data_IF_716632388659
#
_entry.id   IF_716632388659
#
_cell.length_a   1.000
_cell.length_b   1.000
_cell.length_c   1.000
_cell.angle_alpha   90.00
_cell.angle_beta   90.00
_cell.angle_gamma   90.00
#
_symmetry.space_group_name_H-M   'P 1'
#
loop_
_entity.id
_entity.type
_entity.pdbx_description
1 polymer ?
#
# COMPACT_ATOMS: atom_id res chain seq x y z
N UNK A 1 26.95 1.37 16.03
CA UNK A 1 25.29 2.03 15.66
C UNK A 1 25.62 2.40 14.71
N UNK A 2 25.98 3.05 13.94
CA UNK A 2 25.83 3.89 12.59
C UNK A 2 26.02 2.99 11.30
N UNK A 3 26.70 1.80 11.43
CA UNK A 3 26.46 0.79 10.23
C UNK A 3 25.05 -0.06 10.40
N UNK A 4 24.70 0.02 11.16
CA UNK A 4 23.32 -0.75 11.58
C UNK A 4 21.80 -0.32 10.97
N UNK A 5 22.04 1.52 11.41
CA UNK A 5 20.95 1.90 10.69
C UNK A 5 20.75 2.41 9.44
N UNK A 6 22.20 2.38 8.80
CA UNK A 6 22.35 2.20 6.73
C UNK A 6 21.25 1.49 6.59
N UNK A 7 21.74 -0.13 7.21
CA UNK A 7 21.10 -1.03 6.38
C UNK A 7 19.75 -1.03 6.55
N UNK A 8 19.32 -0.40 7.65
CA UNK A 8 17.67 -0.77 8.03
C UNK A 8 16.80 0.77 7.28
N UNK A 9 17.45 1.67 6.90
CA UNK A 9 17.21 1.89 5.61
C UNK A 9 17.11 1.97 4.49
N UNK A 10 18.70 1.19 4.02
CA UNK A 10 18.33 0.53 2.70
C UNK A 10 16.99 0.03 2.32
N UNK A 11 16.74 -1.02 3.26
CA UNK A 11 15.85 -2.48 3.27
C UNK A 11 14.87 -1.94 2.72
N UNK A 12 14.14 -0.41 3.97
CA UNK A 12 13.16 0.36 3.70
C UNK A 12 12.76 1.13 2.75
N UNK A 13 14.19 1.84 2.09
CA UNK A 13 13.84 1.85 0.94
C UNK A 13 13.37 1.01 -0.18
N UNK A 14 14.08 -0.02 -0.15
CA UNK A 14 13.76 -0.68 -1.32
C UNK A 14 12.63 -1.67 -1.00
N UNK A 15 11.97 -2.40 0.07
CA UNK A 15 10.21 -2.06 0.19
C UNK A 15 9.43 -0.76 -0.27
N UNK A 16 10.14 0.10 -0.11
CA UNK A 16 8.98 1.28 -0.53
C UNK A 16 9.00 1.52 -2.04
N UNK A 17 10.13 1.25 -2.42
CA UNK A 17 10.12 1.25 -3.83
C UNK A 17 9.32 0.58 -4.88
N UNK A 18 9.92 -1.04 -4.11
CA UNK A 18 9.23 -2.07 -4.93
C UNK A 18 7.71 -2.29 -4.43
N UNK A 19 6.99 -1.39 -3.53
CA UNK A 19 5.71 -1.30 -3.17
C UNK A 19 4.75 -0.38 -4.18
N UNK A 20 5.49 0.92 -4.50
CA UNK A 20 5.19 1.90 -5.00
C UNK A 20 4.99 1.94 -6.80
N UNK A 21 6.29 1.02 -7.00
CA UNK A 21 6.45 0.63 -8.56
C UNK A 21 5.62 -0.38 -9.15
N UNK A 22 5.40 -2.12 -8.33
CA UNK A 22 4.84 -3.00 -8.14
C UNK A 22 3.44 -2.38 -8.45
N UNK A 23 2.51 -1.76 -7.20
CA UNK A 23 1.30 -1.31 -7.46
C UNK A 23 0.42 -0.66 -8.44
N UNK A 24 1.88 0.26 -8.78
CA UNK A 24 1.42 1.45 -10.27
C UNK A 24 1.48 0.42 -11.31
N UNK A 25 2.62 -0.30 -11.36
CA UNK A 25 2.57 -1.19 -12.59
C UNK A 25 1.45 -2.29 -12.81
N UNK A 26 1.25 -2.54 -11.71
CA UNK A 26 -0.13 -3.55 -11.48
C UNK A 26 -1.42 -2.97 -11.81
N UNK A 27 -1.23 -1.80 -11.18
CA UNK A 27 -2.85 -0.89 -11.85
C UNK A 27 -3.01 -0.29 -13.12
N UNK A 28 -1.45 -0.13 -13.98
CA UNK A 28 -1.03 0.50 -15.10
C UNK A 28 -1.64 -0.77 -15.96
N UNK A 29 -1.10 -2.00 -15.95
CA UNK A 29 -1.26 -3.24 -16.36
C UNK A 29 -2.55 -3.29 -16.65
N UNK A 30 -3.06 -4.01 -15.55
CA UNK A 30 -4.60 -4.20 -15.22
C UNK A 30 -5.12 -3.47 -16.28
N UNK A 31 -5.50 -2.22 -16.17
CA UNK A 31 -6.69 -1.01 -16.66
C UNK A 31 -6.25 -1.20 -18.35
N UNK A 32 -4.71 -1.49 -18.72
CA UNK A 32 -4.39 -1.09 -19.99
C UNK A 32 -4.72 -2.60 -20.66
N UNK A 33 -4.81 -3.78 -20.36
CA UNK A 33 -5.18 -4.52 -20.72
C UNK A 33 -6.98 -5.20 -20.89
N UNK A 34 -7.60 -4.57 -20.04
CA UNK A 34 -9.04 -4.49 -19.70
C UNK A 34 -9.45 -3.89 -20.93
N UNK A 35 -9.02 -2.09 -20.89
CA UNK A 35 -10.14 -1.37 -21.53
C UNK A 35 -8.87 -1.38 -23.44
N UNK A 36 -8.13 -1.67 -23.50
CA UNK A 36 -7.07 -1.88 -24.44
C UNK A 36 -6.18 0.01 -24.84
N UNK A 37 -6.67 0.64 -23.92
CA UNK A 37 -6.33 2.14 -24.34
C UNK A 37 -5.51 2.43 -23.16
N UNK A 38 -4.48 2.82 -23.51
CA UNK A 38 -2.78 3.10 -22.60
C UNK A 38 -2.94 4.56 -22.01
N UNK A 39 -4.18 5.55 -23.00
CA UNK A 39 -4.56 6.95 -21.33
C UNK A 39 -5.48 6.22 -20.56
N UNK A 40 -6.44 5.60 -20.84
CA UNK A 40 -7.55 5.03 -19.82
C UNK A 40 -7.18 5.23 -18.33
N UNK A 41 -5.85 4.66 -17.95
CA UNK A 41 -5.51 4.05 -16.73
C UNK A 41 -4.52 5.78 -16.17
N UNK A 42 -4.65 6.38 -16.53
CA UNK A 42 -4.11 8.16 -16.31
C UNK A 42 -4.99 8.60 -16.27
N UNK A 43 -6.18 8.98 -17.05
CA UNK A 43 -7.06 9.30 -16.97
C UNK A 43 -8.15 8.90 -15.53
N UNK A 44 -8.15 8.00 -15.15
CA UNK A 44 -8.93 7.42 -14.29
C UNK A 44 -8.20 7.78 -12.30
N UNK A 45 -6.75 7.73 -12.94
CA UNK A 45 -5.81 7.67 -11.66
C UNK A 45 -6.00 9.57 -11.68
N UNK A 46 -6.08 10.20 -12.35
CA UNK A 46 -6.56 11.40 -11.96
C UNK A 46 -8.08 11.65 -11.64
N UNK A 47 -9.07 11.19 -11.83
CA UNK A 47 -10.13 11.34 -11.76
C UNK A 47 -10.51 11.09 -10.21
N UNK A 48 -9.77 9.93 -9.67
CA UNK A 48 -9.70 9.35 -8.24
C UNK A 48 -8.82 9.75 -7.25
N UNK A 49 -7.94 10.85 -7.61
CA UNK A 49 -7.35 11.82 -6.82
C UNK A 49 -7.96 12.49 -5.48
N UNK A 50 -7.12 13.22 -3.97
CA UNK A 50 -6.02 12.26 -4.13
C UNK A 50 -6.20 10.84 -3.44
N UNK A 51 -7.66 10.47 -3.30
CA UNK A 51 -7.69 8.59 -2.93
C UNK A 51 -6.43 7.57 -3.28
N UNK A 52 -6.33 7.59 -4.49
CA UNK A 52 -5.41 6.86 -5.46
C UNK A 52 -3.65 7.11 -4.87
N UNK A 53 -3.45 8.51 -4.96
CA UNK A 53 -2.03 9.06 -4.64
C UNK A 53 -1.93 8.41 -3.30
N UNK A 54 -2.97 8.35 -2.05
CA UNK A 54 -2.32 7.99 -0.89
C UNK A 54 -2.77 6.86 -0.86
N UNK A 55 -3.38 5.33 -1.25
CA UNK A 55 -3.43 3.97 -1.33
C UNK A 55 -1.88 3.89 -1.60
N UNK A 56 -1.54 4.29 -3.01
CA UNK A 56 -0.12 3.92 -3.67
C UNK A 56 0.99 4.61 -2.62
N UNK A 57 0.84 5.50 -2.00
CA UNK A 57 2.02 6.12 -0.83
C UNK A 57 1.79 5.28 0.52
N UNK A 58 0.57 4.80 0.67
CA UNK A 58 0.40 3.88 1.89
C UNK A 58 0.57 2.29 1.87
N UNK A 59 0.38 2.01 0.49
CA UNK A 59 1.08 0.78 0.29
C UNK A 59 2.44 0.71 0.17
N UNK A 60 2.85 1.19 -0.68
CA UNK A 60 4.78 1.17 -0.45
C UNK A 60 5.35 1.58 0.91
N UNK A 61 4.73 2.58 1.49
CA UNK A 61 4.90 2.59 3.12
C UNK A 61 5.19 0.76 3.80
N UNK A 62 3.66 0.65 3.63
CA UNK A 62 3.46 -1.58 4.48
C UNK A 62 4.29 -1.85 3.80
N UNK A 63 4.98 -1.84 2.60
CA UNK A 63 5.80 -2.97 1.76
C UNK A 63 6.83 -2.68 2.13
N UNK A 64 8.05 -1.59 2.66
CA UNK A 64 9.09 -1.45 3.02
C UNK A 64 9.19 -1.45 4.64
N UNK A 65 7.84 -1.54 5.04
CA UNK A 65 7.71 -1.91 6.71
C UNK A 65 7.45 -3.46 6.82
N UNK A 66 6.81 -4.05 5.86
CA UNK A 66 6.98 -5.54 6.03
C UNK A 66 8.20 -6.05 5.29
N UNK A 67 9.34 -5.46 4.87
CA UNK A 67 10.33 -6.39 4.51
C UNK A 67 11.40 -5.97 5.88
N UNK A 68 11.35 -4.60 6.35
CA UNK A 68 11.84 -4.65 7.56
C UNK A 68 11.70 -6.16 8.47
N UNK A 69 10.22 -5.88 8.86
CA UNK A 69 9.96 -7.08 9.59
C UNK A 69 10.60 -8.50 9.07
N UNK A 70 10.23 -8.56 7.63
CA UNK A 70 10.89 -9.85 6.98
C UNK A 70 12.01 -10.20 7.00
N UNK A 71 12.78 -8.56 7.25
CA UNK A 71 14.44 -9.67 7.50
C UNK A 71 14.88 -9.45 8.79
N UNK A 72 13.57 -9.63 9.56
CA UNK A 72 13.73 -9.71 11.50
C UNK A 72 14.47 -8.56 12.16
N UNK A 73 14.39 -7.25 11.80
CA UNK A 73 14.48 -6.07 12.03
C UNK A 73 13.26 -5.79 12.73
N UNK A 74 13.63 -6.10 14.04
CA UNK A 74 12.72 -5.41 15.13
C UNK A 74 13.09 -4.75 16.02
N UNK A 75 12.87 -3.36 16.47
CA UNK A 75 12.95 -2.28 17.41
C UNK A 75 13.11 -2.85 19.00
N UNK A 76 12.06 -3.54 19.12
CA UNK A 76 12.14 -4.36 20.49
C UNK A 76 10.80 -4.71 20.73
N UNK A 77 11.07 -5.97 21.27
CA UNK A 77 10.41 -7.34 22.31
C UNK A 77 8.54 -7.26 21.98
N UNK A 78 8.22 -7.87 21.15
CA UNK A 78 7.55 -8.88 21.19
C UNK A 78 7.18 -10.62 20.14
N UNK A 79 7.02 -11.73 20.79
CA UNK A 79 7.22 -12.74 20.14
C UNK A 79 7.27 -12.80 18.69
N UNK A 80 7.76 -13.81 18.05
CA UNK A 80 8.10 -13.44 16.64
C UNK A 80 6.74 -14.11 15.84
N UNK A 81 5.66 -14.73 16.46
CA UNK A 81 4.28 -14.74 15.55
C UNK A 81 2.91 -14.41 15.21
N UNK A 82 2.85 -12.93 16.04
CA UNK A 82 1.91 -12.28 15.56
C UNK A 82 2.20 -11.08 14.77
N UNK A 83 3.45 -10.60 14.31
CA UNK A 83 3.77 -9.41 13.85
C UNK A 83 3.89 -10.25 12.08
N UNK A 84 3.90 -11.23 11.93
CA UNK A 84 4.53 -11.68 10.43
C UNK A 84 2.76 -11.86 9.83
N UNK A 85 1.65 -12.24 10.86
CA UNK A 85 0.46 -12.37 10.25
C UNK A 85 -0.47 -11.75 10.34
N UNK A 86 -0.19 -10.37 11.37
CA UNK A 86 -0.62 -8.83 11.27
C UNK A 86 -0.14 -8.25 10.03
N UNK A 87 0.94 -8.28 9.67
CA UNK A 87 1.73 -8.27 8.01
C UNK A 87 1.16 -8.54 6.97
N UNK A 88 0.39 -10.02 7.02
CA UNK A 88 0.51 -10.40 6.02
C UNK A 88 -1.14 -10.30 5.68
N UNK A 89 -1.80 -10.15 7.18
CA UNK A 89 -3.42 -9.98 6.70
C UNK A 89 -3.67 -8.83 6.27
N UNK A 90 -2.87 -7.14 6.34
CA UNK A 90 -3.49 -6.17 5.96
C UNK A 90 -2.51 -5.81 4.56
N UNK A 91 -1.53 -6.60 4.15
CA UNK A 91 -1.07 -7.00 2.89
C UNK A 91 -2.14 -7.04 2.06
N UNK A 92 -2.74 -8.63 2.47
CA UNK A 92 -3.61 -9.43 1.82
C UNK A 92 -5.22 -8.46 1.81
N UNK A 93 -5.53 -7.68 3.29
CA UNK A 93 -6.71 -7.42 2.75
C UNK A 93 -6.65 -5.90 1.77
N UNK A 94 -5.85 -4.77 1.61
CA UNK A 94 -5.27 -4.39 0.71
C UNK A 94 -5.27 -4.65 -0.69
N UNK A 95 -4.36 -5.65 -0.99
CA UNK A 95 -4.48 -6.42 -2.26
C UNK A 95 -5.87 -6.68 -2.39
N UNK A 96 -6.94 -7.84 -1.83
CA UNK A 96 -8.04 -7.67 -1.89
C UNK A 96 -8.72 -6.39 -2.15
N UNK A 97 -8.69 -5.51 -1.68
CA UNK A 97 -9.68 -4.36 -1.79
C UNK A 97 -9.44 -3.54 -2.74
N UNK A 98 -7.96 -3.69 -3.78
CA UNK A 98 -7.54 -3.76 -4.94
C UNK A 98 -7.69 -4.44 -5.84
N UNK A 99 -7.90 -5.91 -6.00
CA UNK A 99 -8.51 -6.97 -6.62
C UNK A 99 -9.82 -6.02 -6.88
N UNK A 100 -10.89 -6.19 -6.22
CA UNK A 100 -11.98 -5.71 -5.81
C UNK A 100 -12.67 -4.38 -6.96
N UNK A 101 -11.39 -3.23 -6.91
CA UNK A 101 -11.33 -2.01 -7.48
C UNK A 101 -10.96 -2.17 -8.79
N UNK A 102 -10.43 -3.13 -9.11
CA UNK A 102 -10.07 -3.45 -10.88
C UNK A 102 -10.95 -4.79 -11.40
N UNK A 103 -11.59 -5.40 -10.74
CA UNK A 103 -12.34 -6.67 -10.99
C UNK A 103 -13.31 -6.01 -11.38
N UNK A 104 -13.83 -5.16 -10.90
CA UNK A 104 -15.18 -4.21 -11.29
C UNK A 104 -15.59 -3.72 -13.09
N UNK A 105 -13.91 -3.30 -13.55
CA UNK A 105 -13.91 -3.33 -14.86
C UNK A 105 -13.64 -4.16 -15.37
N UNK A 106 -13.82 -5.26 -14.79
CA UNK A 106 -13.90 -6.62 -16.16
C UNK A 106 -15.44 -6.69 -16.38
N UNK A 107 -15.66 -6.23 -15.43
CA UNK A 107 -17.56 -5.80 -15.25
C UNK A 107 -18.14 -5.67 -16.33
N UNK A 108 -16.86 -4.00 -16.99
CA UNK A 108 -17.78 -3.38 -18.16
C UNK A 108 -17.27 -4.76 -19.06
N UNK A 109 -17.04 -5.89 -19.28
CA UNK A 109 -17.19 -6.38 -20.19
C UNK A 109 -18.30 -8.14 -20.14
N UNK A 110 -19.32 -7.82 -18.96
CA UNK A 110 -19.79 -8.66 -18.91
C UNK A 110 -21.62 -8.17 -19.49
N UNK A 111 -21.58 -7.47 -20.20
CA UNK A 111 -23.08 -7.46 -20.79
C UNK A 111 -23.96 -9.10 -21.38
N UNK A 112 -23.18 -9.95 -21.41
CA UNK A 112 -22.80 -11.71 -22.06
C UNK A 112 -23.61 -12.37 -21.20
N UNK A 113 -22.72 -12.87 -20.03
CA UNK A 113 -23.46 -13.85 -18.40
C UNK A 113 -24.22 -12.97 -17.42
N UNK A 114 -24.91 -12.08 -17.61
CA UNK A 114 -26.30 -11.51 -16.07
C UNK A 114 -25.21 -11.13 -14.98
N UNK A 115 -24.02 -10.73 -15.21
CA UNK A 115 -22.74 -10.21 -14.10
C UNK A 115 -23.29 -8.72 -13.78
N UNK A 116 -24.43 -7.97 -14.97
CA UNK A 116 -24.48 -6.88 -15.38
C UNK A 116 -24.52 -6.12 -13.96
N UNK A 117 -25.63 -6.58 -13.05
CA UNK A 117 -25.76 -6.07 -12.01
C UNK A 117 -24.74 -5.70 -10.77
N UNK A 118 -23.79 -6.44 -10.73
CA UNK A 118 -22.42 -6.44 -9.72
C UNK A 118 -21.59 -5.37 -10.65
N UNK A 119 -21.50 -5.11 -11.98
CA UNK A 119 -20.88 -4.16 -12.70
C UNK A 119 -20.81 -3.04 -12.10
N UNK A 120 -22.49 -2.97 -12.53
CA UNK A 120 -22.77 -1.79 -11.60
C UNK A 120 -23.14 -0.81 -9.92
N UNK A 121 -22.75 -2.00 -9.95
CA UNK A 121 -22.87 -1.98 -8.00
C UNK A 121 -21.07 -1.51 -7.81
N UNK A 122 -20.37 -2.11 -8.46
CA UNK A 122 -19.14 -2.01 -8.19
C UNK A 122 -18.20 -0.74 -8.85
N UNK A 123 -19.11 -0.42 -9.71
CA UNK A 123 -18.94 0.85 -10.52
C UNK A 123 -19.33 2.09 -9.92
N UNK A 124 -20.56 1.92 -9.06
CA UNK A 124 -20.79 3.30 -8.31
C UNK A 124 -20.56 3.59 -6.98
N UNK A 125 -19.82 2.21 -6.32
CA UNK A 125 -19.41 1.99 -5.05
C UNK A 125 -17.95 2.43 -5.15
N UNK A 126 -17.32 1.93 -6.61
CA UNK A 126 -15.41 2.49 -6.37
C UNK A 126 -15.21 3.43 -5.50
N UNK A 127 -15.44 4.69 -5.84
CA UNK A 127 -15.24 6.17 -4.73
C UNK A 127 -14.89 5.08 -3.12
N UNK A 128 -15.79 4.48 -2.64
CA UNK A 128 -16.37 3.97 -1.31
C UNK A 128 -15.47 2.86 -0.93
N UNK A 129 -15.19 2.20 -1.68
CA UNK A 129 -14.01 1.35 -1.43
C UNK A 129 -12.63 1.77 -1.66
N UNK A 130 -12.52 2.83 -2.52
CA UNK A 130 -10.77 3.60 -2.04
C UNK A 130 -10.87 4.27 -0.99
N UNK A 131 -11.64 4.85 -0.44
CA UNK A 131 -11.74 5.49 1.03
C UNK A 131 -11.80 4.20 1.86
N UNK A 132 -12.33 3.23 1.70
CA UNK A 132 -12.08 2.17 2.75
C UNK A 132 -10.63 1.34 2.78
N UNK A 133 -10.28 1.27 1.53
CA UNK A 133 -8.75 1.02 1.30
C UNK A 133 -7.89 1.95 1.75
N UNK A 134 -7.63 3.06 1.54
CA UNK A 134 -6.92 3.73 2.02
C UNK A 134 -7.16 4.03 3.64
N UNK A 135 -8.27 3.21 4.65
CA UNK A 135 -8.49 3.66 5.94
C UNK A 135 -7.94 2.40 6.53
N UNK A 136 -8.10 1.08 5.98
CA UNK A 136 -7.31 -0.05 6.00
C UNK A 136 -5.93 -0.39 5.76
N UNK A 137 -5.50 0.75 4.60
CA UNK A 137 -4.23 0.63 4.60
C UNK A 137 -3.76 1.95 5.89
N UNK A 138 -4.25 2.73 6.32
CA UNK A 138 -3.53 3.15 7.48
C UNK A 138 -3.60 2.24 8.46
N UNK A 139 -4.49 1.63 8.99
CA UNK A 139 -4.49 0.76 9.95
C UNK A 139 -3.41 -0.01 9.76
N UNK A 140 -3.09 -0.99 8.64
CA UNK A 140 -2.09 -1.47 8.83
C UNK A 140 -0.68 -1.22 9.03
N UNK A 141 -0.62 0.24 8.50
CA UNK A 141 0.79 0.60 8.72
C UNK A 141 0.86 1.22 10.23
N UNK A 142 -0.71 1.58 10.49
CA UNK A 142 -0.06 1.69 11.98
C UNK A 142 0.06 0.43 12.96
N UNK A 143 -0.87 -0.69 12.59
CA UNK A 143 -0.34 -1.68 13.35
C UNK A 143 1.33 -2.28 13.23
N UNK A 144 1.22 -2.35 11.99
CA UNK A 144 2.91 -2.62 11.63
C UNK A 144 3.97 -1.29 12.54
N UNK A 145 3.45 -0.29 12.37
CA UNK A 145 4.41 0.55 13.30
C UNK A 145 4.24 0.15 14.66
N UNK A 146 3.24 -0.36 15.20
CA UNK A 146 3.03 -0.64 16.36
C UNK A 146 4.05 -1.60 16.74
N UNK A 147 4.28 -2.70 16.02
CA UNK A 147 4.31 -4.01 16.35
C UNK A 147 6.55 -4.11 15.72
N UNK A 148 6.55 -3.29 15.08
CA UNK A 148 8.37 -3.24 15.16
C UNK A 148 8.96 -1.62 16.09
N UNK A 149 8.09 -1.01 16.26
CA UNK A 149 8.64 -0.23 17.43
C UNK A 149 8.10 -0.17 19.08
N UNK A 150 7.25 -0.89 19.34
CA UNK A 150 7.05 -2.10 20.58
C UNK A 150 6.54 -0.93 21.73
N UNK A 151 6.13 0.00 21.28
CA UNK A 151 6.39 1.34 22.45
C UNK A 151 7.47 2.26 21.73
N UNK A 152 7.19 2.92 21.03
CA UNK A 152 7.97 4.42 20.78
C UNK A 152 6.86 5.43 20.43
N UNK A 153 7.32 6.40 21.40
CA UNK A 153 6.98 7.97 20.55
C UNK A 153 6.92 7.83 19.37
N UNK A 154 5.48 8.62 18.42
CA UNK A 154 5.74 8.74 17.19
C UNK A 154 6.73 10.10 16.63
N UNK A 155 7.35 10.57 17.43
CA UNK A 155 8.03 11.92 18.01
C UNK A 155 9.49 11.21 17.10
N UNK A 156 9.80 10.18 17.33
CA UNK A 156 11.55 9.36 17.45
C UNK A 156 11.67 9.16 15.95
N UNK A 157 10.46 8.52 15.03
CA UNK A 157 10.58 8.41 14.05
C UNK A 157 10.40 9.69 12.88
N UNK A 158 9.56 10.83 12.96
CA UNK A 158 9.52 12.09 12.44
C UNK A 158 10.85 12.82 13.04
N UNK A 159 11.46 12.77 13.89
CA UNK A 159 12.61 13.53 14.14
C UNK A 159 13.81 13.20 13.43
N UNK A 160 14.03 11.55 12.78
CA UNK A 160 15.24 11.15 12.23
C UNK A 160 14.72 10.93 11.16
N UNK A 161 13.48 11.43 10.46
CA UNK A 161 13.52 11.71 8.85
C UNK A 161 14.08 13.25 8.62
N UNK A 162 13.31 14.43 9.96
CA UNK A 162 13.58 15.56 9.71
C UNK A 162 15.65 16.06 9.74
N UNK A 163 15.61 15.19 10.91
CA UNK A 163 17.02 15.63 11.10
C UNK A 163 18.29 15.38 10.11
N UNK A 164 17.70 14.94 9.08
CA UNK A 164 19.10 14.26 7.85
C UNK A 164 19.47 15.46 6.90
N UNK A 165 18.47 16.74 7.42
CA UNK A 165 18.31 17.58 6.10
C UNK A 165 18.98 18.79 6.94
N UNK A 166 19.72 18.72 7.75
CA UNK A 166 20.45 19.27 8.58
C UNK A 166 21.57 19.62 8.77
N UNK A 167 22.38 18.72 8.39
CA UNK A 167 23.79 18.09 8.01
C UNK A 167 24.32 18.34 6.77
N UNK A 168 23.83 18.85 5.84
CA UNK A 168 23.91 19.46 4.60
C UNK A 168 24.20 21.10 3.85
N UNK A 169 23.99 21.33 5.48
CA UNK A 169 24.14 22.80 4.87
C UNK A 169 25.19 23.26 6.00
#
# INVERSE_FOLDING_TARGET
MQVKTNKTITIFLQGLFVGLIGLSAFYYLLLFLVTGDAKHPLIQFMAFQPWMSLLIIGFGIQMGLFWLLRNGIQFNLQEKNDSKMAASTSTAVSGMAMVACCVHHVVDLLPVLGLSAAALFLSEYQKQFLIFGVLANLVGIFMMLWFVTGRAKLSIIFNSVFTKTKEVL
#
